data_IF_263273670018
#
_entry.id   IF_263273670018
#
_cell.length_a   1.000
_cell.length_b   1.000
_cell.length_c   1.000
_cell.angle_alpha   90.00
_cell.angle_beta   90.00
_cell.angle_gamma   90.00
#
_symmetry.space_group_name_H-M   'P 1'
#
loop_
_entity.id
_entity.type
_entity.pdbx_description
1 polymer ?
#
# COMPACT_ATOMS: atom_id res chain seq x y z
N UNK A 1 -2.96 14.92 -0.26
CA UNK A 1 -2.90 15.37 -1.85
C UNK A 1 -3.98 14.26 -2.81
N UNK A 2 -4.24 14.47 -4.02
CA UNK A 2 -5.22 13.60 -4.88
C UNK A 2 -4.17 12.94 -5.32
N UNK A 3 -4.88 12.03 -5.91
CA UNK A 3 -4.35 10.88 -6.83
C UNK A 3 -4.08 11.19 -8.34
N UNK A 4 -2.62 11.53 -8.62
CA UNK A 4 -2.41 12.17 -9.97
C UNK A 4 -2.92 11.17 -11.07
N UNK A 5 -2.98 10.11 -10.99
CA UNK A 5 -3.54 8.84 -11.71
C UNK A 5 -4.83 8.07 -11.83
N UNK A 6 -5.32 7.40 -12.73
CA UNK A 6 -6.43 6.50 -12.42
C UNK A 6 -6.60 6.20 -11.17
N UNK A 7 -7.11 6.15 -10.47
CA UNK A 7 -7.81 4.93 -9.37
C UNK A 7 -8.12 3.84 -10.12
N UNK A 8 -7.93 2.75 -9.87
CA UNK A 8 -8.12 1.43 -10.53
C UNK A 8 -8.56 0.34 -9.43
N UNK A 9 -8.48 0.85 -8.33
CA UNK A 9 -9.14 -0.14 -7.38
C UNK A 9 -9.53 0.61 -5.94
N UNK A 10 -10.42 0.53 -5.03
CA UNK A 10 -10.54 0.84 -3.80
C UNK A 10 -11.45 -0.05 -2.85
N UNK A 11 -11.22 0.33 -1.62
CA UNK A 11 -12.24 -0.75 -0.54
C UNK A 11 -12.74 0.62 1.10
N UNK A 12 -13.34 0.32 1.55
CA UNK A 12 -13.63 1.19 2.55
C UNK A 12 -15.01 0.44 3.76
N UNK A 13 -14.59 1.56 4.89
CA UNK A 13 -15.39 0.84 6.14
C UNK A 13 -16.09 2.23 6.05
N UNK A 14 -16.88 2.15 7.56
CA UNK A 14 -17.79 3.68 7.95
C UNK A 14 -16.57 4.45 8.53
N UNK A 15 -15.26 4.30 8.51
CA UNK A 15 -14.31 5.55 8.51
C UNK A 15 -13.20 5.85 7.83
N UNK A 16 -12.58 4.94 7.02
CA UNK A 16 -11.45 4.97 6.20
C UNK A 16 -11.65 4.67 4.53
N UNK A 17 -11.00 4.69 3.79
CA UNK A 17 -11.04 4.78 2.13
C UNK A 17 -9.82 4.29 1.99
N UNK A 18 -9.56 2.91 1.38
CA UNK A 18 -8.31 2.80 1.00
C UNK A 18 -8.22 2.54 -0.62
N UNK A 19 -7.81 3.78 -1.31
CA UNK A 19 -7.62 3.54 -3.12
C UNK A 19 -5.95 3.09 -3.38
N UNK A 20 -6.11 2.56 -4.45
CA UNK A 20 -5.22 1.99 -5.29
C UNK A 20 -4.99 2.92 -6.68
N UNK A 21 -4.06 3.50 -7.04
CA UNK A 21 -3.61 4.32 -8.39
C UNK A 21 -2.33 3.48 -9.32
N UNK A 22 -2.62 3.72 -10.08
CA UNK A 22 -0.71 3.59 -10.94
C UNK A 22 0.35 4.12 -10.08
N UNK A 23 0.29 4.69 -9.61
CA UNK A 23 1.82 5.00 -8.60
C UNK A 23 1.25 4.64 -7.21
N UNK A 24 0.48 4.86 -6.78
CA UNK A 24 0.14 4.85 -4.83
C UNK A 24 -0.84 4.12 -4.95
N UNK A 25 -0.71 3.73 -3.26
CA UNK A 25 -2.03 3.58 -2.85
C UNK A 25 -1.70 4.34 -1.60
N UNK A 26 -3.00 5.17 -1.26
CA UNK A 26 -3.82 6.20 -0.60
C UNK A 26 -4.61 6.04 0.74
N UNK A 27 -4.43 6.27 2.18
CA UNK A 27 -5.79 5.65 2.96
C UNK A 27 -6.44 7.32 3.31
N UNK A 28 -7.90 7.63 3.55
CA UNK A 28 -8.67 8.52 3.12
C UNK A 28 -9.56 8.14 4.52
N UNK A 29 -9.83 9.55 5.18
CA UNK A 29 -10.81 9.64 6.39
C UNK A 29 -12.33 10.09 5.68
N UNK A 30 -13.32 8.70 5.97
CA UNK A 30 -14.55 9.19 5.11
C UNK A 30 -15.43 10.45 5.48
N UNK A 31 -14.95 10.33 7.00
CA UNK A 31 -15.62 12.02 7.50
C UNK A 31 -15.32 13.29 7.43
N UNK A 32 -13.69 13.51 6.96
CA UNK A 32 -13.24 14.55 6.88
C UNK A 32 -13.00 14.35 5.01
N UNK A 33 -13.31 13.54 4.45
CA UNK A 33 -12.71 13.65 2.81
C UNK A 33 -11.18 13.88 3.27
N UNK A 34 -10.26 13.64 4.24
CA UNK A 34 -8.63 14.45 4.21
C UNK A 34 -8.23 12.96 3.72
N UNK A 35 -6.76 13.34 3.26
CA UNK A 35 -6.20 12.45 2.77
C UNK A 35 -5.09 12.11 3.95
N UNK A 36 -5.25 11.06 4.27
CA UNK A 36 -4.34 10.72 5.84
C UNK A 36 -3.29 10.39 5.78
N UNK A 37 -3.16 9.29 4.90
CA UNK A 37 -1.97 8.91 4.53
C UNK A 37 -1.27 8.58 3.12
N UNK A 38 -0.19 8.37 2.59
CA UNK A 38 0.20 7.89 1.08
C UNK A 38 0.65 6.33 1.61
N UNK A 39 -0.06 5.32 2.07
CA UNK A 39 0.58 3.48 2.08
C UNK A 39 1.38 3.55 1.47
N UNK A 40 1.93 3.55 0.14
CA UNK A 40 2.63 2.97 -0.86
C UNK A 40 2.89 3.85 -2.02
N UNK A 41 4.21 4.17 -2.19
CA UNK A 41 4.53 5.16 -3.48
C UNK A 41 5.46 4.31 -4.48
N UNK A 42 5.97 5.20 -5.41
CA UNK A 42 6.34 4.29 -6.49
C UNK A 42 6.21 3.05 -7.10
N UNK A 43 5.03 2.68 -7.36
CA UNK A 43 4.58 1.37 -7.93
C UNK A 43 4.52 1.99 -9.35
N UNK A 44 4.62 0.78 -10.38
CA UNK A 44 4.03 0.63 -11.51
C UNK A 44 2.69 0.44 -11.65
N UNK A 45 2.17 0.06 -11.03
CA UNK A 45 0.71 -0.53 -10.52
C UNK A 45 -0.25 -1.48 -8.95
N UNK A 46 -0.93 -1.27 -9.31
CA UNK A 46 -1.91 -1.13 -8.29
C UNK A 46 -3.70 -2.46 -8.67
N UNK A 47 -3.35 -3.60 -8.55
CA UNK A 47 -4.07 -4.22 -9.10
C UNK A 47 -5.63 -4.64 -8.15
N UNK A 48 -5.45 -5.11 -6.76
CA UNK A 48 -6.26 -4.58 -5.54
C UNK A 48 -5.91 -4.33 -4.19
N UNK A 49 -6.85 -4.02 -3.67
CA UNK A 49 -6.39 -3.74 -2.07
C UNK A 49 -7.42 -4.62 -1.65
N UNK A 50 -7.13 -4.80 -0.10
CA UNK A 50 -8.12 -5.61 0.47
C UNK A 50 -7.70 -4.93 2.20
N UNK A 51 -8.80 -4.53 2.88
CA UNK A 51 -7.99 -4.04 4.27
C UNK A 51 -9.30 -4.39 5.63
N UNK A 52 -8.95 -5.01 6.54
CA UNK A 52 -9.67 -4.77 8.02
C UNK A 52 -9.35 -3.19 9.05
N UNK A 53 -10.01 -3.27 9.86
CA UNK A 53 -9.37 -2.34 11.34
C UNK A 53 -8.33 -2.08 11.07
N UNK A 54 -7.11 -2.83 10.88
CA UNK A 54 -6.16 -3.12 11.52
C UNK A 54 -5.03 -2.90 10.07
N UNK A 55 -5.14 -3.82 9.29
CA UNK A 55 -4.50 -4.54 8.72
C UNK A 55 -4.50 -4.20 7.01
N UNK A 56 -3.80 -3.55 5.66
CA UNK A 56 -4.04 -3.86 4.11
C UNK A 56 -2.88 -4.97 3.75
N UNK A 57 -3.95 -5.53 2.57
CA UNK A 57 -3.39 -6.29 1.80
C UNK A 57 -3.70 -5.62 0.27
N UNK A 58 -2.20 -5.38 -0.28
CA UNK A 58 -2.66 -4.80 -1.65
C UNK A 58 -1.06 -5.78 -2.41
N UNK A 59 -2.07 -6.31 -3.74
CA UNK A 59 -1.56 -6.09 -5.09
C UNK A 59 -0.85 -5.37 -5.82
N UNK A 60 0.56 -5.56 -6.30
CA UNK A 60 1.21 -4.19 -6.45
C UNK A 60 2.26 -4.71 -7.22
N UNK A 61 3.11 -3.57 -8.40
CA UNK A 61 3.80 -3.85 -8.99
C UNK A 61 4.89 -2.68 -8.52
N UNK A 62 6.28 -3.10 -9.01
CA UNK A 62 7.47 -2.29 -8.78
C UNK A 62 8.72 -2.94 -9.48
N UNK A 63 9.09 -2.24 -10.58
CA UNK A 63 10.50 -2.66 -11.20
C UNK A 63 9.65 -4.15 -12.16
N UNK A 64 8.96 -3.64 -12.58
CA UNK A 64 8.27 -4.74 -13.58
C UNK A 64 7.77 -6.06 -12.72
N UNK A 65 8.04 -6.49 -11.21
CA UNK A 65 7.56 -7.38 -10.88
C UNK A 65 6.77 -7.33 -9.58
N UNK A 66 5.98 -8.41 -9.30
CA UNK A 66 4.33 -8.00 -8.46
C UNK A 66 4.73 -8.97 -7.16
N UNK A 67 4.01 -8.20 -6.48
CA UNK A 67 4.25 -8.09 -4.89
C UNK A 67 2.94 -8.41 -4.42
N UNK A 68 2.95 -9.21 -3.38
CA UNK A 68 1.79 -9.05 -2.04
C UNK A 68 2.51 -8.30 -1.03
N UNK A 69 1.95 -6.62 -0.61
CA UNK A 69 2.33 -6.02 0.38
C UNK A 69 1.20 -6.24 1.44
N UNK A 70 2.16 -6.44 2.68
CA UNK A 70 0.88 -6.27 3.74
C UNK A 70 1.56 -5.33 4.59
N UNK A 71 0.28 -4.12 5.09
CA UNK A 71 0.72 -2.97 5.88
C UNK A 71 -0.16 -3.22 7.13
N UNK A 72 0.43 -2.99 8.13
CA UNK A 72 -0.57 -2.66 9.45
C UNK A 72 -0.36 -1.06 10.04
N UNK A 73 -1.83 -0.31 9.58
CA UNK A 73 -1.93 1.17 9.32
C UNK A 73 -2.29 1.25 10.93
N UNK A 74 -2.67 0.01 11.87
CA UNK A 74 -3.14 0.36 12.76
C UNK A 74 -2.26 0.66 14.12
N UNK A 75 -1.27 0.47 14.16
CA UNK A 75 -0.41 0.79 14.69
C UNK A 75 -0.46 2.05 15.40
N UNK A 76 -0.93 3.16 14.01
CA UNK A 76 -1.59 4.98 14.55
C UNK A 76 -2.54 5.01 15.93
N UNK A 77 -3.53 4.52 15.50
CA UNK A 77 -4.49 3.77 16.94
C UNK A 77 -3.65 3.37 18.43
N UNK A 78 -2.77 2.75 17.59
CA UNK A 78 -2.47 2.06 19.03
C UNK A 78 -0.89 2.88 20.25
N UNK A 79 -0.92 4.34 19.36
CA UNK A 79 -0.32 5.26 19.62
C UNK A 79 1.69 4.91 19.57
N UNK A 80 1.70 4.24 18.63
CA UNK A 80 2.76 3.42 18.16
C UNK A 80 4.21 4.87 17.11
N UNK A 81 5.21 4.99 17.51
CA UNK A 81 5.63 5.77 16.53
C UNK A 81 5.65 5.45 14.99
N UNK A 82 6.67 6.37 14.09
CA UNK A 82 6.04 6.71 12.61
C UNK A 82 7.03 5.52 12.16
N UNK A 83 8.09 5.21 12.85
CA UNK A 83 8.96 4.08 12.64
C UNK A 83 8.18 2.67 12.91
N UNK A 84 6.96 2.65 14.11
CA UNK A 84 6.44 0.84 14.46
C UNK A 84 5.52 1.08 13.19
N UNK A 85 4.80 2.20 12.68
CA UNK A 85 3.73 1.76 11.72
C UNK A 85 4.25 1.19 10.47
N UNK A 86 2.91 0.38 10.00
CA UNK A 86 2.81 -1.15 9.47
C UNK A 86 4.32 -1.34 8.55
N UNK A 87 5.14 -2.44 9.03
CA UNK A 87 6.43 -2.56 8.65
C UNK A 87 5.57 -3.35 7.02
N UNK A 88 6.41 -2.95 5.85
CA UNK A 88 6.25 -3.64 4.58
C UNK A 88 7.05 -5.22 4.88
N UNK A 89 5.94 -6.24 4.77
CA UNK A 89 6.58 -7.63 4.59
C UNK A 89 6.02 -7.99 3.25
N UNK A 90 7.18 -7.88 2.50
CA UNK A 90 7.46 -8.75 1.02
C UNK A 90 7.37 -10.63 1.42
N UNK A 91 6.40 -10.76 0.63
CA UNK A 91 6.32 -12.08 0.77
C UNK A 91 7.46 -12.68 -0.53
N UNK A 92 8.19 -14.06 -0.26
CA UNK A 92 9.22 -14.47 -0.40
C UNK A 92 10.16 -13.56 -1.32
N UNK A 93 10.56 -12.54 -0.66
CA UNK A 93 11.85 -11.89 -0.84
C UNK A 93 13.13 -11.95 -1.42
N UNK A 94 13.45 -13.60 -0.79
CA UNK A 94 14.87 -13.88 -1.83
C UNK A 94 14.38 -14.35 -2.93
N UNK A 95 13.28 -14.98 -3.26
CA UNK A 95 13.25 -15.30 -5.15
C UNK A 95 12.89 -13.60 -5.69
N UNK A 96 12.57 -12.77 -5.28
CA UNK A 96 12.52 -11.37 -5.52
C UNK A 96 14.00 -10.98 -6.05
N UNK A 97 14.93 -11.08 -4.74
CA UNK A 97 16.09 -10.39 -4.78
C UNK A 97 17.31 -10.45 -5.94
N UNK A 98 16.55 -12.87 -5.63
CA UNK A 98 17.62 -12.99 -7.31
C UNK A 98 16.94 -12.67 -8.70
N UNK A 99 15.61 -12.55 -8.61
CA UNK A 99 15.06 -12.00 -10.39
C UNK A 99 15.92 -10.19 -10.49
N UNK A 100 15.64 -9.58 -9.05
CA UNK A 100 16.62 -8.35 -9.72
C UNK A 100 18.10 -7.95 -9.97
N UNK A 101 18.63 -9.24 -9.32
CA UNK A 101 19.90 -9.30 -9.60
C UNK A 101 20.58 -9.82 -11.07
N UNK A 102 20.08 -11.17 -11.36
CA UNK A 102 20.21 -11.27 -12.43
C UNK A 102 19.50 -9.93 -14.05
N UNK A 103 18.43 -9.16 -13.37
CA UNK A 103 18.27 -7.95 -14.11
C UNK A 103 19.13 -7.25 -14.71
N UNK A 104 20.57 -7.05 -14.03
CA UNK A 104 21.55 -6.10 -13.77
C UNK A 104 22.35 -6.77 -14.57
N UNK A 105 22.69 -7.76 -15.16
CA UNK A 105 23.64 -8.64 -15.37
C UNK A 105 23.80 -8.71 -17.08
#
# INVERSE_FOLDING_TARGET
MAHTGAITCFQHDGRKVISGSEKTVKMWDVQTGECVQDLLTDLSGVWQVKFDGRRCVAAVQRDQLTYVEILDFGAIRDGQPPENLGKRILLNEHEVREIVDDSLT
#
